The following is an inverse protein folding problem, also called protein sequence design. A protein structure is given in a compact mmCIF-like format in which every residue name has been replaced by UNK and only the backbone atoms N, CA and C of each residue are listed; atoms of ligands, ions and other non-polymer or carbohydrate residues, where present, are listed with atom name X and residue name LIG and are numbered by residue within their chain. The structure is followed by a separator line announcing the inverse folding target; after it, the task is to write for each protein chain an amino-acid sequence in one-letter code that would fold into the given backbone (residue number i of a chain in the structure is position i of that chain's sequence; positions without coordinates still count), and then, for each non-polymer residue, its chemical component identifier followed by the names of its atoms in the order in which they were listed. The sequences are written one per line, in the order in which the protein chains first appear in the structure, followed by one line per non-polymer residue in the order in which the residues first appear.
data_IF_533865350776
#
_entry.id   IF_533865350776
#
_cell.length_a   1.000
_cell.length_b   1.000
_cell.length_c   1.000
_cell.angle_alpha   90.00
_cell.angle_beta   90.00
_cell.angle_gamma   90.00
#
_symmetry.space_group_name_H-M   'P 1'
#
loop_
_entity.id
_entity.type
_entity.pdbx_description
1 polymer ?
#
# COMPACT_ATOMS: atom_id res chain seq x y z
N UNK A 1 -36.94 12.13 -0.04
CA UNK A 1 -36.13 11.67 -0.86
C UNK A 1 -35.01 12.41 -1.02
N UNK A 2 -34.01 12.17 -0.37
CA UNK A 2 -32.76 13.20 -0.36
C UNK A 2 -31.31 12.19 -0.21
N UNK A 3 -30.86 12.01 -1.72
CA UNK A 3 -29.77 11.70 -1.85
C UNK A 3 -28.84 12.25 -2.39
N UNK A 4 -28.31 13.20 -1.40
CA UNK A 4 -27.33 13.63 -0.88
C UNK A 4 -26.08 13.41 0.20
N UNK A 5 -25.95 11.83 -0.47
CA UNK A 5 -24.64 11.34 -0.31
C UNK A 5 -23.20 11.83 -1.41
N UNK A 6 -22.62 13.01 -0.70
CA UNK A 6 -21.67 13.38 -1.54
C UNK A 6 -20.42 12.15 -1.30
N UNK A 7 -19.94 11.35 -1.89
CA UNK A 7 -18.99 10.21 -1.27
C UNK A 7 -17.83 11.19 -0.84
N UNK A 8 -17.49 11.27 -0.19
CA UNK A 8 -16.85 12.13 1.08
C UNK A 8 -15.39 11.00 0.77
N UNK A 9 -14.58 10.80 -0.40
CA UNK A 9 -13.38 9.87 -0.07
C UNK A 9 -12.26 10.58 0.32
N UNK A 10 -11.60 9.39 1.14
CA UNK A 10 -10.23 10.07 2.05
C UNK A 10 -9.32 10.38 0.91
N UNK A 11 -8.24 11.12 1.70
CA UNK A 11 -7.18 11.42 0.45
C UNK A 11 -6.32 10.53 0.20
N UNK A 12 -6.15 8.91 0.45
CA UNK A 12 -5.73 8.09 0.01
C UNK A 12 -6.34 7.36 -1.05
N UNK A 13 -8.29 7.32 -0.89
CA UNK A 13 -8.63 6.90 -2.03
C UNK A 13 -8.67 8.02 -2.80
N UNK A 14 -8.62 8.92 -3.01
CA UNK A 14 -8.44 9.58 -3.71
C UNK A 14 -7.04 9.48 -4.44
N UNK A 15 -6.12 9.35 -3.67
CA UNK A 15 -4.85 8.84 -4.42
C UNK A 15 -4.62 7.68 -5.16
N UNK A 16 -5.12 6.57 -4.22
CA UNK A 16 -5.29 5.41 -5.10
C UNK A 16 -6.47 5.57 -6.48
N UNK A 17 -7.35 6.21 -6.80
CA UNK A 17 -7.76 6.72 -7.85
C UNK A 17 -6.98 6.81 -9.39
N UNK A 18 -6.26 8.18 -8.52
CA UNK A 18 -5.62 8.41 -9.75
C UNK A 18 -4.41 8.02 -9.72
N UNK A 19 -4.05 6.70 -9.16
CA UNK A 19 -2.83 6.16 -9.57
C UNK A 19 -3.72 4.82 -10.21
N UNK A 20 -4.60 4.69 -10.07
CA UNK A 20 -4.99 3.30 -10.88
C UNK A 20 -5.52 3.88 -12.25
N UNK A 21 -6.15 5.30 -12.24
CA UNK A 21 -6.01 5.77 -13.61
C UNK A 21 -5.22 5.96 -14.56
N UNK A 22 -4.09 6.35 -13.61
CA UNK A 22 -2.80 6.77 -14.35
C UNK A 22 -1.52 5.67 -15.31
N UNK A 23 -1.78 4.31 -13.90
CA UNK A 23 -1.27 3.03 -14.73
C UNK A 23 -2.16 2.39 -15.83
N UNK A 24 -3.94 2.68 -15.84
CA UNK A 24 -4.56 2.18 -16.80
C UNK A 24 -4.28 2.95 -18.15
N UNK A 25 -4.00 4.90 -18.42
CA UNK A 25 -3.76 5.60 -19.32
C UNK A 25 -2.39 4.66 -19.83
N UNK A 26 -1.12 4.77 -19.19
CA UNK A 26 0.19 4.11 -19.64
C UNK A 26 0.33 3.15 -20.13
N UNK A 27 -0.22 1.91 -19.51
CA UNK A 27 -0.63 0.71 -20.29
C UNK A 27 -0.98 0.48 -21.36
N UNK A 28 -1.98 1.75 -21.66
CA UNK A 28 -3.01 1.74 -22.89
C UNK A 28 -2.18 2.14 -23.52
N UNK A 29 -1.53 3.19 -23.53
CA UNK A 29 -0.70 4.18 -24.65
C UNK A 29 0.72 2.99 -24.86
N UNK A 30 1.30 2.16 -23.63
CA UNK A 30 2.26 1.45 -24.34
C UNK A 30 1.75 0.34 -25.09
N UNK A 31 0.57 -0.36 -25.15
CA UNK A 31 -0.46 -1.46 -25.54
C UNK A 31 -0.14 -0.82 -27.84
N UNK A 32 -0.96 0.86 -27.45
CA UNK A 32 -1.48 1.40 -28.69
C UNK A 32 0.09 1.36 -29.67
N UNK A 33 1.12 1.85 -28.86
CA UNK A 33 2.71 2.16 -29.65
C UNK A 33 3.17 0.96 -30.35
N UNK A 34 3.04 -0.40 -28.91
CA UNK A 34 3.38 -1.49 -29.62
C UNK A 34 2.91 -2.15 -30.44
N UNK A 35 1.68 -1.95 -30.56
CA UNK A 35 0.60 -2.72 -31.67
C UNK A 35 0.30 -1.80 -33.07
N UNK A 36 -0.01 -0.45 -32.94
CA UNK A 36 -0.36 0.24 -34.22
C UNK A 36 1.05 0.86 -34.89
N UNK A 37 1.73 1.43 -33.95
CA UNK A 37 3.00 2.25 -34.33
C UNK A 37 4.10 0.96 -34.60
N UNK A 38 4.22 0.31 -34.44
CA UNK A 38 5.19 -1.27 -33.94
C UNK A 38 6.43 -0.17 -33.42
N UNK A 39 6.14 0.69 -32.44
CA UNK A 39 7.70 1.29 -31.85
C UNK A 39 6.93 1.25 -30.08
N UNK A 40 8.62 0.14 -29.19
CA UNK A 40 8.43 0.07 -28.12
C UNK A 40 8.94 1.39 -27.29
N UNK A 41 7.97 1.78 -26.08
CA UNK A 41 8.61 3.30 -25.49
C UNK A 41 8.79 2.28 -24.18
N UNK A 42 10.49 1.99 -23.81
CA UNK A 42 10.95 1.30 -22.85
C UNK A 42 10.69 2.52 -21.94
N UNK A 43 10.14 3.26 -21.44
CA UNK A 43 9.59 4.44 -20.70
C UNK A 43 8.35 4.18 -19.82
N UNK A 44 7.87 3.75 -20.89
CA UNK A 44 6.08 3.68 -20.62
C UNK A 44 5.88 1.96 -19.81
N UNK A 45 6.88 1.53 -19.67
CA UNK A 45 6.87 0.17 -19.35
C UNK A 45 7.56 0.29 -17.99
N UNK A 46 8.67 1.15 -17.52
CA UNK A 46 9.21 1.72 -16.66
C UNK A 46 8.48 1.96 -15.74
N UNK A 47 7.93 2.98 -15.91
CA UNK A 47 6.66 4.51 -15.15
C UNK A 47 5.57 3.53 -14.88
N UNK A 48 5.06 2.34 -15.69
CA UNK A 48 3.71 1.27 -15.36
C UNK A 48 4.17 0.64 -13.83
N UNK A 49 5.47 0.21 -14.37
CA UNK A 49 6.31 -0.55 -12.76
C UNK A 49 6.12 0.13 -11.74
N UNK A 50 6.36 1.87 -12.13
CA UNK A 50 6.93 2.55 -10.51
C UNK A 50 5.53 3.16 -10.03
N UNK A 51 4.83 3.75 -10.39
CA UNK A 51 2.94 3.67 -10.00
C UNK A 51 2.92 1.99 -9.58
N UNK A 52 2.55 1.10 -10.27
CA UNK A 52 1.87 -0.17 -9.56
C UNK A 52 2.68 0.12 -8.39
N UNK A 53 4.06 -0.01 -8.07
CA UNK A 53 4.70 0.06 -6.64
C UNK A 53 3.61 0.70 -5.84
N UNK A 54 3.47 2.19 -5.74
CA UNK A 54 3.03 2.86 -5.12
C UNK A 54 1.65 2.70 -4.82
N UNK A 55 0.82 1.80 -6.39
CA UNK A 55 -0.95 1.81 -6.20
C UNK A 55 -0.71 0.64 -4.93
N UNK A 56 -0.01 -0.84 -5.23
CA UNK A 56 0.42 -1.58 -4.19
C UNK A 56 0.53 -1.34 -2.80
N UNK A 57 1.43 -0.88 -2.51
CA UNK A 57 1.64 0.06 -0.70
C UNK A 57 0.64 0.70 -0.53
N UNK A 58 0.15 1.65 -1.06
CA UNK A 58 -0.87 2.15 -0.33
C UNK A 58 -2.26 1.36 -0.71
N UNK A 59 -3.03 0.73 -1.36
CA UNK A 59 -3.70 -0.01 -1.35
C UNK A 59 -3.50 -1.15 -0.06
N UNK A 60 -2.61 -1.70 0.12
CA UNK A 60 -2.51 -2.44 1.44
C UNK A 60 -2.34 -1.65 2.91
N UNK A 61 -1.76 -0.65 2.53
CA UNK A 61 -2.02 0.36 3.94
C UNK A 61 -3.31 0.96 4.05
N UNK A 62 -4.61 0.81 2.65
CA UNK A 62 -5.92 1.26 3.06
C UNK A 62 -6.42 -0.17 3.25
N UNK A 63 -6.31 -1.70 2.83
CA UNK A 63 -7.03 -2.26 3.56
C UNK A 63 -6.61 -2.71 4.47
N UNK A 64 -5.69 -2.21 5.44
CA UNK A 64 -5.43 -2.65 6.53
C UNK A 64 -6.30 -1.03 7.41
N UNK A 65 -6.19 0.01 6.57
CA UNK A 65 -7.75 0.87 7.14
C UNK A 65 -8.72 -0.06 7.41
N UNK A 66 -9.57 -0.82 6.19
CA UNK A 66 -10.76 -1.29 5.97
C UNK A 66 -11.09 -2.08 6.70
N UNK A 67 -9.86 -3.13 6.81
CA UNK A 67 -10.18 -4.66 6.96
C UNK A 67 -9.55 -5.34 7.90
N UNK A 68 -8.57 -4.36 8.85
CA UNK A 68 -7.62 -4.64 9.61
C UNK A 68 -8.24 -5.34 11.00
N UNK A 69 -10.11 -5.47 11.00
CA UNK A 69 -10.89 -6.47 12.06
C UNK A 69 -11.43 -7.20 11.29
N UNK A 70 -11.71 -8.09 9.95
CA UNK A 70 -12.07 -9.10 9.12
C UNK A 70 -10.90 -9.78 9.31
N UNK A 71 -9.81 -9.91 8.83
CA UNK A 71 -8.75 -10.91 8.66
C UNK A 71 -8.21 -11.98 10.00
N UNK A 72 -8.51 -10.96 11.32
CA UNK A 72 -8.45 -11.47 12.26
C UNK A 72 -9.88 -11.87 13.19
N UNK A 73 -10.72 -11.88 12.60
CA UNK A 73 -12.36 -11.95 13.88
C UNK A 73 -12.58 -13.31 13.24
N UNK A 74 -11.99 -13.24 12.02
CA UNK A 74 -12.26 -14.64 10.99
C UNK A 74 -11.48 -16.00 12.17
N UNK A 75 -10.25 -15.79 12.39
CA UNK A 75 -9.21 -17.09 12.84
C UNK A 75 -9.34 -16.58 14.38
N UNK A 76 -10.13 -15.53 14.88
CA UNK A 76 -10.35 -15.35 16.58
C UNK A 76 -11.76 -15.95 16.85
N UNK A 77 -12.35 -15.86 15.77
CA UNK A 77 -14.14 -16.21 16.07
C UNK A 77 -14.29 -17.46 16.12
N UNK A 78 -13.09 -18.54 15.69
CA UNK A 78 -13.12 -19.97 15.99
C UNK A 78 -12.74 -20.18 17.61
N UNK A 79 -12.32 -19.28 18.31
CA UNK A 79 -11.66 -19.04 19.19
C UNK A 79 -12.35 -18.63 20.52
N UNK A 80 -12.21 -19.79 22.27
CA UNK A 80 -13.27 -19.23 23.01
C UNK A 80 -12.89 -18.15 23.32
N UNK A 81 -14.06 -17.31 23.65
CA UNK A 81 -13.83 -15.95 24.13
C UNK A 81 -13.11 -15.45 25.44
N UNK A 82 -12.37 -15.97 26.07
CA UNK A 82 -11.40 -16.18 27.28
C UNK A 82 -10.02 -15.85 26.49
N UNK A 83 -9.67 -16.72 25.61
CA UNK A 83 -7.92 -16.29 24.56
C UNK A 83 -8.56 -15.42 23.83
N UNK A 84 -9.64 -14.71 23.17
CA UNK A 84 -9.62 -14.06 21.90
C UNK A 84 -8.68 -12.59 21.94
N UNK A 85 -8.71 -11.79 23.52
CA UNK A 85 -7.87 -10.55 23.75
C UNK A 85 -6.73 -11.21 23.85
N UNK A 86 -6.05 -11.81 24.41
CA UNK A 86 -4.68 -12.28 24.23
C UNK A 86 -4.15 -12.78 22.35
N UNK A 87 -4.32 -13.30 21.88
CA UNK A 87 -4.68 -13.33 20.63
C UNK A 87 -4.62 -12.54 20.07
N UNK A 88 -5.24 -11.70 19.84
CA UNK A 88 -5.53 -10.19 19.26
C UNK A 88 -4.36 -9.20 19.75
N UNK A 89 -3.64 -9.05 20.64
CA UNK A 89 -2.80 -8.06 21.36
C UNK A 89 -1.99 -8.81 21.12
N UNK A 90 -1.62 -10.44 20.54
CA UNK A 90 0.15 -11.10 20.32
C UNK A 90 -0.21 -10.77 19.10
N UNK A 91 -1.10 -10.81 18.00
CA UNK A 91 -0.69 -10.95 16.59
C UNK A 91 -0.21 -9.37 16.53
N UNK A 92 -1.19 -8.23 16.94
CA UNK A 92 -0.61 -7.26 16.72
C UNK A 92 0.52 -6.29 16.65
N UNK A 93 0.88 -7.06 17.98
CA UNK A 93 2.64 -6.93 18.48
C UNK A 93 3.43 -7.76 17.84
N UNK A 94 3.07 -8.85 16.75
CA UNK A 94 4.27 -9.09 16.26
C UNK A 94 4.27 -8.75 14.63
N UNK A 95 2.96 -7.98 14.06
CA UNK A 95 2.75 -7.57 13.53
C UNK A 95 3.78 -6.17 13.36
N UNK A 96 3.34 -5.55 14.33
CA UNK A 96 4.20 -4.34 14.67
C UNK A 96 5.66 -4.34 14.54
N UNK A 97 6.01 -5.28 14.87
CA UNK A 97 7.76 -5.80 14.93
C UNK A 97 7.74 -6.14 13.55
N UNK A 98 7.26 -6.82 12.41
CA UNK A 98 7.58 -7.44 11.84
C UNK A 98 7.53 -6.08 10.51
N UNK A 99 6.63 -4.88 10.86
CA UNK A 99 6.13 -3.53 10.24
C UNK A 99 7.61 -3.09 10.30
N UNK A 100 8.28 -3.10 11.62
CA UNK A 100 9.13 -1.83 12.22
C UNK A 100 10.60 -2.37 11.27
N UNK A 101 10.89 -3.85 11.08
CA UNK A 101 11.88 -3.99 10.72
C UNK A 101 11.99 -4.17 9.24
N UNK A 102 10.64 -4.07 8.84
CA UNK A 102 10.28 -3.90 7.35
C UNK A 102 10.41 -2.77 6.58
N UNK A 103 10.20 -1.59 7.28
CA UNK A 103 10.45 -0.02 7.29
C UNK A 103 11.82 0.20 7.09
N UNK A 104 12.84 -0.57 8.35
CA UNK A 104 13.84 -0.06 8.51
C UNK A 104 14.75 -0.81 7.08
N UNK A 105 14.56 -1.76 6.69
CA UNK A 105 15.44 -2.61 5.84
C UNK A 105 14.40 -2.09 4.71
N UNK A 106 13.46 -1.42 4.23
CA UNK A 106 12.85 -1.05 2.93
C UNK A 106 14.18 0.17 2.36
N UNK A 107 14.28 1.17 3.97
CA UNK A 107 14.71 2.30 3.98
C UNK A 107 16.63 2.23 3.80
N UNK A 108 16.99 1.58 4.12
CA UNK A 108 18.47 0.81 4.01
C UNK A 108 18.50 0.48 2.39
N UNK A 109 17.67 -0.39 2.07
CA UNK A 109 17.85 -0.92 0.51
C UNK A 109 17.49 0.85 -0.23
N UNK A 110 16.11 1.44 0.08
CA UNK A 110 15.93 2.61 -0.71
C UNK A 110 17.47 3.64 -1.09
N UNK A 111 18.35 3.86 -0.12
CA UNK A 111 19.38 4.52 0.35
C UNK A 111 20.44 3.72 -0.54
N UNK A 112 20.57 2.03 -0.70
CA UNK A 112 21.34 1.52 -1.77
C UNK A 112 21.25 1.75 -2.93
N UNK A 113 20.04 1.78 -3.39
CA UNK A 113 19.83 1.86 -4.56
C UNK A 113 19.59 3.16 -5.32
N UNK A 114 20.41 4.59 -4.96
CA UNK A 114 19.96 5.90 -4.69
C UNK A 114 20.52 6.39 -6.32
N UNK A 115 21.89 6.08 -6.37
CA UNK A 115 22.18 6.07 -7.18
C UNK A 115 22.45 4.95 -8.95
N UNK A 116 21.02 4.25 -9.31
CA UNK A 116 20.57 3.42 -9.86
C UNK A 116 19.82 4.30 -10.15
N UNK A 117 20.04 4.66 -12.01
CA UNK A 117 18.90 5.12 -12.67
C UNK A 117 18.24 3.92 -13.39
N UNK A 118 16.99 4.47 -13.86
CA UNK A 118 16.06 3.62 -14.86
C UNK A 118 16.69 3.82 -16.27
N UNK A 119 16.91 2.51 -16.78
CA UNK A 119 17.37 2.80 -18.42
C UNK A 119 16.52 3.15 -19.33
N UNK A 120 14.97 3.24 -19.03
CA UNK A 120 13.91 4.19 -19.36
C UNK A 120 13.61 5.29 -19.25
N UNK A 121 13.30 5.72 -18.02
CA UNK A 121 13.32 7.13 -17.66
C UNK A 121 14.16 7.74 -17.24
N UNK A 122 15.12 7.44 -16.84
CA UNK A 122 16.31 7.74 -16.31
C UNK A 122 16.01 8.70 -15.12
N UNK A 123 14.96 7.96 -13.84
CA UNK A 123 15.10 8.17 -12.59
C UNK A 123 15.54 7.34 -11.96
N UNK A 124 15.51 8.05 -10.27
CA UNK A 124 16.27 7.02 -9.67
C UNK A 124 15.93 5.56 -9.22
N UNK A 125 15.78 4.78 -8.72
CA UNK A 125 15.47 3.47 -8.86
C UNK A 125 14.72 3.28 -7.02
N UNK A 126 15.29 4.53 -6.11
CA UNK A 126 14.76 5.04 -4.84
C UNK A 126 13.60 5.33 -5.10
N UNK A 127 12.88 5.96 -5.85
CA UNK A 127 11.53 6.22 -5.95
C UNK A 127 10.32 5.73 -6.18
N UNK A 128 10.20 4.71 -6.99
CA UNK A 128 9.61 3.49 -6.90
C UNK A 128 9.95 2.77 -5.20
N UNK A 129 10.95 2.29 -5.05
CA UNK A 129 11.13 1.72 -3.73
C UNK A 129 10.67 2.47 -2.25
N UNK A 130 10.67 3.57 -2.60
CA UNK A 130 10.34 4.75 -1.53
C UNK A 130 8.64 4.04 -1.03
N UNK A 131 8.02 3.52 -2.12
CA UNK A 131 6.63 3.30 -1.58
C UNK A 131 6.75 2.13 -0.24
N UNK A 132 7.22 1.61 -0.60
CA UNK A 132 7.68 0.28 0.33
C UNK A 132 7.81 1.20 1.92
N UNK A 133 8.31 1.74 2.40
CA UNK A 133 8.69 2.72 3.33
C UNK A 133 7.43 3.50 3.46
N UNK A 134 6.94 4.28 2.90
CA UNK A 134 5.55 5.18 3.01
C UNK A 134 4.07 4.01 3.29
N UNK A 135 4.30 2.67 2.64
CA UNK A 135 3.03 1.99 2.87
C UNK A 135 3.36 1.05 4.53
N UNK A 136 4.53 0.58 4.67
CA UNK A 136 4.40 0.60 5.63
C UNK A 136 4.55 1.45 6.78
N UNK A 137 5.02 2.50 6.89
CA UNK A 137 4.76 3.70 8.18
C UNK A 137 2.96 4.10 8.36
N UNK A 138 2.16 3.85 6.99
CA UNK A 138 0.66 3.88 6.93
C UNK A 138 -0.23 2.58 7.57
N UNK A 139 0.85 1.66 7.18
CA UNK A 139 0.02 0.36 8.63
C UNK A 139 0.41 0.24 9.11
N UNK A 140 1.64 0.91 10.00
CA UNK A 140 1.95 0.75 11.47
C UNK A 140 1.10 1.74 12.00
N UNK A 141 0.92 3.25 11.71
CA UNK A 141 -0.11 3.86 11.84
C UNK A 141 -1.67 3.79 12.16
N UNK A 142 -2.23 2.54 10.96
CA UNK A 142 -3.51 2.01 11.52
C UNK A 142 -3.57 0.85 12.55
N UNK A 143 -2.23 0.12 12.79
CA UNK A 143 -2.40 -0.95 13.53
C UNK A 143 -2.32 -0.25 15.12
N UNK A 144 -1.62 0.91 15.23
CA UNK A 144 -1.67 1.33 16.34
C UNK A 144 -3.16 2.04 17.10
N UNK A 145 -3.49 2.89 15.77
CA UNK A 145 -4.42 3.74 16.19
C UNK A 145 -5.79 2.25 16.26
N UNK A 146 -5.68 1.59 15.94
CA UNK A 146 -6.61 -0.23 16.37
C UNK A 146 -6.76 -0.94 17.63
N UNK A 147 -5.23 -0.38 17.59
CA UNK A 147 -4.78 -1.14 19.21
C UNK A 147 -4.88 -0.42 20.35
N UNK A 148 -4.65 0.92 19.95
CA UNK A 148 -5.63 2.57 21.15
C UNK A 148 -6.76 2.43 21.30
N UNK A 149 -7.96 2.09 20.20
CA UNK A 149 -9.18 2.01 20.72
C UNK A 149 -10.05 0.47 20.52
N UNK A 150 -9.21 -0.46 20.96
CA UNK A 150 -9.25 -1.47 21.87
C UNK A 150 -9.13 -1.58 22.87
N UNK A 151 -7.95 -0.90 23.47
CA UNK A 151 -7.19 -0.72 24.72
C UNK A 151 -8.17 0.42 25.52
N UNK A 152 -9.05 1.43 24.96
CA UNK A 152 -9.47 2.10 25.56
C UNK A 152 -11.25 1.68 25.73
N UNK A 153 -11.28 0.61 24.94
CA UNK A 153 -12.99 -0.18 24.87
C UNK A 153 -13.08 -0.99 25.98
N UNK A 154 -11.85 -1.61 26.77
CA UNK A 154 -12.09 -2.46 27.82
C UNK A 154 -12.08 -1.64 29.20
#
# INVERSE_FOLDING_TARGET
MDRKNGINLSPLEIALCFLLIAIVIITFIQVLFRYVFQFSLAWTEELARYIFLWLAALSIAYAFKTKSHFALTFLVDRVQKRYRNVIYKTVNVLMLLFLSIFVWKSFEYTLSVIDQFGPGTGLSMSVPYSSSIFGGILMIYYIVQDFIKMTTRN
#
